data_IF_694330754572
#
_entry.id   IF_694330754572
#
_cell.length_a   1.000
_cell.length_b   1.000
_cell.length_c   1.000
_cell.angle_alpha   90.00
_cell.angle_beta   90.00
_cell.angle_gamma   90.00
#
_symmetry.space_group_name_H-M   'P 1'
#
loop_
_entity.id
_entity.type
_entity.pdbx_description
1 polymer ?
#
# COMPACT_ATOMS: atom_id res chain seq x y z
N UNK A 1 -22.84 -4.66 -4.64
CA UNK A 1 -21.88 -3.45 -4.90
C UNK A 1 -21.11 -3.99 -6.26
N UNK A 2 -21.31 -3.31 -7.34
CA UNK A 2 -20.64 -3.29 -8.48
C UNK A 2 -18.41 -2.95 -8.37
N UNK A 3 -17.56 -3.44 -9.28
CA UNK A 3 -16.39 -3.33 -8.92
C UNK A 3 -15.69 -1.73 -8.65
N UNK A 4 -16.77 -0.81 -9.50
CA UNK A 4 -16.23 0.45 -9.29
C UNK A 4 -16.86 1.30 -7.74
N UNK A 5 -18.01 0.73 -7.57
CA UNK A 5 -18.27 1.26 -6.31
C UNK A 5 -17.45 1.09 -4.74
N UNK A 6 -17.22 -0.30 -4.93
CA UNK A 6 -16.22 -1.58 -3.81
C UNK A 6 -14.57 -0.19 -4.04
N UNK A 7 -14.09 -0.01 -5.28
CA UNK A 7 -12.50 0.58 -5.43
C UNK A 7 -13.10 2.32 -4.65
N UNK A 8 -14.19 2.40 -5.17
CA UNK A 8 -14.54 4.06 -4.74
C UNK A 8 -14.88 4.08 -3.01
N UNK A 9 -15.56 2.85 -2.41
CA UNK A 9 -15.52 2.94 -1.04
C UNK A 9 -14.42 2.23 -0.32
N UNK A 10 -13.19 2.01 -1.24
CA UNK A 10 -12.34 1.44 -0.34
C UNK A 10 -11.49 2.40 -0.09
N UNK A 11 -11.12 3.87 -1.44
CA UNK A 11 -10.59 4.97 -1.58
C UNK A 11 -10.99 6.12 -0.53
N UNK A 12 -12.20 5.94 -0.03
CA UNK A 12 -12.78 7.23 0.97
C UNK A 12 -12.46 6.52 2.01
N UNK A 13 -12.59 5.21 2.46
CA UNK A 13 -11.97 4.97 3.56
C UNK A 13 -10.46 4.75 3.76
N UNK A 14 -9.90 4.83 2.98
CA UNK A 14 -8.62 4.02 2.76
C UNK A 14 -7.69 5.41 2.13
N UNK A 15 -7.17 6.46 2.91
CA UNK A 15 -6.97 7.42 1.81
C UNK A 15 -5.37 7.01 1.28
N UNK A 16 -4.91 7.66 0.46
CA UNK A 16 -3.74 7.34 -0.38
C UNK A 16 -2.93 8.59 -0.09
N UNK A 17 -1.81 7.76 1.44
CA UNK A 17 -0.95 9.37 2.36
C UNK A 17 0.52 9.03 1.15
N UNK A 18 1.06 10.31 1.24
CA UNK A 18 2.27 9.99 0.65
C UNK A 18 3.26 10.54 1.64
N UNK A 19 4.42 9.46 1.19
CA UNK A 19 5.72 9.83 2.59
C UNK A 19 6.68 9.88 1.77
N UNK A 20 8.03 10.58 1.43
CA UNK A 20 8.91 10.98 1.01
C UNK A 20 10.17 10.04 1.69
N UNK A 21 10.92 8.87 1.27
CA UNK A 21 11.87 8.36 1.56
C UNK A 21 13.46 7.94 0.74
N UNK A 22 14.11 9.11 0.94
CA UNK A 22 15.38 8.96 0.55
C UNK A 22 15.67 9.92 -0.91
N UNK A 23 14.85 10.94 -1.31
CA UNK A 23 14.26 11.49 -2.05
C UNK A 23 12.81 10.85 -3.14
N UNK A 24 12.49 9.42 -3.02
CA UNK A 24 11.21 9.06 -3.71
C UNK A 24 10.22 9.41 -2.52
N UNK A 25 8.99 9.32 -3.65
CA UNK A 25 7.67 9.54 -3.13
C UNK A 25 7.35 8.50 -3.12
N UNK A 26 6.54 8.19 -1.67
CA UNK A 26 5.68 6.88 -1.63
C UNK A 26 4.31 6.73 -1.32
N UNK A 27 3.65 6.51 -2.44
CA UNK A 27 2.15 6.40 -2.32
C UNK A 27 1.47 5.21 -1.52
N UNK A 28 0.95 5.65 -0.10
CA UNK A 28 0.39 4.35 0.50
C UNK A 28 -0.66 4.48 1.23
N UNK A 29 -1.50 3.45 1.45
CA UNK A 29 -2.35 3.47 2.74
C UNK A 29 -1.94 2.86 3.97
N UNK A 30 -2.92 3.29 5.25
CA UNK A 30 -2.22 2.46 6.23
C UNK A 30 -3.80 2.61 7.40
N UNK A 31 -3.69 0.97 7.43
CA UNK A 31 -5.23 0.78 7.85
C UNK A 31 -5.08 -0.07 9.32
N UNK A 32 -6.04 -0.25 9.69
CA UNK A 32 -5.76 -1.25 11.30
C UNK A 32 -5.23 -0.50 12.55
N UNK A 33 -5.77 -1.78 13.30
CA UNK A 33 -5.37 -1.37 14.76
C UNK A 33 -4.98 -2.54 15.45
N UNK A 34 -4.15 -3.42 15.16
CA UNK A 34 -3.39 -4.40 15.71
C UNK A 34 -2.23 -4.04 15.86
N UNK A 35 -2.04 -5.23 17.02
CA UNK A 35 -0.16 -4.81 17.82
C UNK A 35 1.08 -5.35 16.55
N UNK A 36 0.73 -6.27 15.40
CA UNK A 36 1.49 -6.46 14.52
C UNK A 36 1.11 -6.00 13.36
N UNK A 37 1.92 -5.20 12.70
CA UNK A 37 2.19 -5.03 11.51
C UNK A 37 2.33 -5.45 9.65
N UNK A 38 1.35 -5.62 9.17
CA UNK A 38 1.89 -6.33 8.27
C UNK A 38 1.64 -5.52 6.74
N UNK A 39 3.07 -5.57 6.17
CA UNK A 39 3.43 -4.83 4.40
C UNK A 39 2.92 -5.67 3.67
N UNK A 40 1.97 -5.27 2.72
CA UNK A 40 2.13 -5.45 1.72
C UNK A 40 2.30 -5.26 0.36
N UNK A 41 3.54 -6.27 0.02
CA UNK A 41 4.59 -5.31 -1.40
C UNK A 41 3.81 -5.91 -2.59
N UNK A 42 2.59 -4.79 -2.97
CA UNK A 42 2.75 -5.00 -5.19
C UNK A 42 3.66 -5.57 -5.70
N UNK A 43 3.08 -6.86 -6.28
CA UNK A 43 4.25 -6.90 -7.51
C UNK A 43 2.96 -6.08 -9.06
N UNK A 44 3.76 -7.07 -9.99
CA UNK A 44 2.94 -7.29 -11.56
C UNK A 44 2.75 -5.12 -11.78
N UNK A 45 1.43 -4.61 -11.70
CA UNK A 45 1.44 -3.54 -12.01
C UNK A 45 1.84 -2.53 -10.86
N UNK A 46 2.30 -2.96 -9.69
CA UNK A 46 2.65 -2.06 -8.78
C UNK A 46 1.52 -0.68 -8.13
N UNK A 47 0.31 -1.34 -8.06
CA UNK A 47 -0.71 -0.21 -8.01
C UNK A 47 -1.45 -1.48 -6.60
N UNK A 48 -1.42 -0.69 -5.31
CA UNK A 48 -1.49 -0.61 -4.02
C UNK A 48 -3.33 -1.26 -4.02
N UNK A 49 -3.98 -0.54 -4.83
CA UNK A 49 -5.24 -0.86 -4.72
C UNK A 49 -5.78 -2.14 -5.44
N UNK A 50 -4.92 -2.55 -5.98
CA UNK A 50 -5.23 -4.03 -6.49
C UNK A 50 -5.24 -5.24 -5.20
N UNK A 51 -4.78 -5.21 -4.24
CA UNK A 51 -5.07 -5.42 -2.85
C UNK A 51 -6.45 -5.20 -1.87
N UNK A 52 -6.78 -4.08 -2.13
CA UNK A 52 -8.30 -3.23 -1.23
C UNK A 52 -9.14 -4.62 -0.52
N UNK A 53 -9.09 -6.04 -1.08
CA UNK A 53 -10.13 -6.64 -0.68
C UNK A 53 -9.70 -7.14 0.32
N UNK A 54 -7.80 -7.65 0.07
CA UNK A 54 -7.48 -8.44 1.17
C UNK A 54 -6.74 -7.18 2.56
N UNK A 55 -6.42 -5.88 2.50
CA UNK A 55 -6.45 -5.16 3.14
C UNK A 55 -7.70 -5.10 4.42
N UNK A 56 -8.90 -5.15 3.11
CA UNK A 56 -10.25 -4.94 4.45
C UNK A 56 -10.30 -6.36 4.83
N UNK A 57 -10.04 -7.27 4.63
CA UNK A 57 -9.42 -8.69 5.51
C UNK A 57 -8.83 -8.36 7.12
N UNK A 58 -7.37 -8.01 6.14
CA UNK A 58 -6.42 -8.47 7.54
C UNK A 58 -6.38 -7.18 8.65
N UNK A 59 -6.87 -5.83 7.93
CA UNK A 59 -6.88 -4.64 8.94
C UNK A 59 -7.64 -5.16 10.03
N UNK A 60 -8.82 -5.98 10.02
CA UNK A 60 -9.69 -6.48 11.36
C UNK A 60 -8.95 -6.60 12.31
N UNK A 61 -7.51 -7.38 11.84
CA UNK A 61 -6.75 -8.29 13.21
C UNK A 61 -5.32 -7.72 13.28
N UNK A 62 -4.64 -7.02 11.89
CA UNK A 62 -4.02 -6.61 11.68
C UNK A 62 -3.45 -5.01 11.70
N UNK A 63 -2.74 -4.21 12.04
CA UNK A 63 -2.26 -2.97 11.36
C UNK A 63 -1.63 -3.35 9.81
N UNK A 64 -2.01 -2.74 8.72
CA UNK A 64 -1.73 -2.93 7.43
C UNK A 64 -1.37 -1.27 6.59
N UNK A 65 0.15 -2.30 5.94
CA UNK A 65 0.19 -0.89 5.29
C UNK A 65 0.48 -1.61 3.95
N UNK A 66 0.73 -0.95 2.89
CA UNK A 66 0.21 -1.52 1.18
C UNK A 66 0.69 0.31 0.58
N UNK A 67 1.30 -0.07 -0.56
CA UNK A 67 2.08 1.36 -1.08
C UNK A 67 2.04 1.09 -2.50
N UNK A 68 2.26 2.01 -3.18
CA UNK A 68 2.08 2.07 -4.72
C UNK A 68 3.86 1.87 -5.23
N UNK A 69 4.15 0.88 -6.05
CA UNK A 69 5.48 0.93 -6.29
C UNK A 69 6.23 1.80 -6.77
N UNK A 70 7.17 2.40 -6.44
CA UNK A 70 7.05 4.02 -7.08
C UNK A 70 7.92 4.05 -8.59
N UNK A 71 7.36 4.69 -9.42
CA UNK A 71 7.90 4.25 -10.94
C UNK A 71 8.80 5.09 -11.25
N UNK A 72 9.76 5.59 -10.56
CA UNK A 72 10.98 5.61 -10.53
C UNK A 72 12.20 5.12 -10.36
N UNK A 73 11.56 3.69 -9.37
CA UNK A 73 12.29 2.72 -9.16
C UNK A 73 12.05 1.38 -10.24
N UNK A 74 12.59 1.03 -11.06
CA UNK A 74 12.44 0.01 -12.11
C UNK A 74 12.67 -1.78 -11.49
N UNK A 75 13.20 -1.86 -10.23
CA UNK A 75 13.69 -3.36 -9.88
C UNK A 75 13.54 -3.16 -8.48
N UNK A 76 12.92 -4.60 -8.09
CA UNK A 76 12.71 -4.61 -6.48
C UNK A 76 13.80 -4.49 -6.26
N UNK A 77 15.05 -4.58 -6.08
CA UNK A 77 16.87 -4.69 -5.83
C UNK A 77 16.55 -3.58 -5.15
N UNK A 78 16.23 -2.48 -6.24
CA UNK A 78 16.67 -0.92 -5.81
C UNK A 78 15.70 -0.42 -5.03
N UNK A 79 14.38 -1.13 -4.34
CA UNK A 79 13.45 -0.61 -3.48
C UNK A 79 14.29 -0.96 -1.93
N UNK A 80 15.52 -2.43 -2.05
CA UNK A 80 15.70 -2.35 -0.80
C UNK A 80 16.47 -1.24 -0.50
N UNK A 81 17.16 -0.84 -1.35
CA UNK A 81 18.09 0.28 -1.21
C UNK A 81 17.82 1.65 -0.73
N UNK A 82 16.52 1.94 -1.31
CA UNK A 82 15.99 3.25 -0.75
C UNK A 82 15.20 2.97 -0.02
N UNK A 83 14.64 1.91 0.60
CA UNK A 83 14.45 1.82 1.94
C UNK A 83 15.26 1.51 3.41
N UNK A 84 16.62 1.51 2.87
CA UNK A 84 17.67 0.47 3.58
C UNK A 84 18.25 2.13 4.46
N UNK A 85 18.75 2.05 5.59
CA UNK A 85 19.35 3.47 6.26
C UNK A 85 20.87 3.15 6.12
#
# INVERSE_FOLDING_TARGET
>A
MNFAQHIEAYQKSHPLLVKRINGVDFRYTFSGKGGKTLVLLVGGLGLSIAYCNLVFVLEKKYQVITFDFPVVIRRMRNLLIVLSY
#
